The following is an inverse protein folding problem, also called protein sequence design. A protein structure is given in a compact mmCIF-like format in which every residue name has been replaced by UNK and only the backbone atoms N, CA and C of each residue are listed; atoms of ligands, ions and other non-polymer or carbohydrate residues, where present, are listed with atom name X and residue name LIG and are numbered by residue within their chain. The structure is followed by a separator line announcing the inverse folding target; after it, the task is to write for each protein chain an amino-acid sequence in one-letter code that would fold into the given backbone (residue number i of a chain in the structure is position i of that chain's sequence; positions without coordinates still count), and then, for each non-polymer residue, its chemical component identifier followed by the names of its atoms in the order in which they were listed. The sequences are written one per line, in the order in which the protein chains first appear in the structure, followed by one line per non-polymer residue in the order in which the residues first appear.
data_IF_589026431150
#
_entry.id   IF_589026431150
#
_cell.length_a   1.000
_cell.length_b   1.000
_cell.length_c   1.000
_cell.angle_alpha   90.00
_cell.angle_beta   90.00
_cell.angle_gamma   90.00
#
_symmetry.space_group_name_H-M   'P 1'
#
loop_
_entity.id
_entity.type
_entity.pdbx_description
1 polymer ?
#
# COMPACT_ATOMS: atom_id res chain seq x y z
N UNK A 1 -23.73 0.87 7.66
CA UNK A 1 -22.53 1.16 7.76
C UNK A 1 -21.80 1.14 9.08
N UNK A 2 -20.74 0.23 9.41
CA UNK A 2 -20.37 0.14 10.42
C UNK A 2 -18.61 1.17 10.23
N UNK A 3 -18.66 1.72 11.00
CA UNK A 3 -17.96 2.91 10.59
C UNK A 3 -16.18 2.55 11.59
N UNK A 4 -16.40 1.13 12.39
CA UNK A 4 -15.24 0.74 12.79
C UNK A 4 -15.17 -0.31 12.11
N UNK A 5 -15.24 -1.06 10.27
CA UNK A 5 -15.04 -1.33 9.58
C UNK A 5 -13.76 -1.35 9.30
N UNK A 6 -12.83 -2.29 8.54
CA UNK A 6 -11.49 -1.75 7.98
C UNK A 6 -11.46 -2.60 6.20
N UNK A 7 -10.99 -1.89 5.93
CA UNK A 7 -11.13 -2.00 4.11
C UNK A 7 -9.58 -2.48 3.42
N UNK A 8 -9.26 -3.31 3.68
CA UNK A 8 -8.36 -3.96 2.42
C UNK A 8 -8.23 -3.64 1.09
N UNK A 9 -7.52 -2.94 0.40
CA UNK A 9 -7.82 -2.80 -1.13
C UNK A 9 -6.41 -3.51 -1.68
N UNK A 10 -6.25 -4.50 -2.72
CA UNK A 10 -5.11 -4.98 -3.00
C UNK A 10 -5.48 -5.37 -4.96
N UNK A 11 -4.57 -4.48 -5.27
CA UNK A 11 -4.58 -4.66 -6.68
C UNK A 11 -2.69 -5.34 -6.99
N UNK A 12 -3.11 -6.43 -8.06
CA UNK A 12 -2.01 -6.85 -8.96
C UNK A 12 -2.19 -6.71 -10.06
N UNK A 13 -1.16 -6.08 -10.71
CA UNK A 13 -1.70 -5.69 -12.69
C UNK A 13 -0.81 -4.84 -13.16
N UNK A 14 -1.00 -4.37 -14.46
CA UNK A 14 -0.26 -3.30 -15.43
C UNK A 14 -0.65 -1.80 -14.61
N UNK A 15 0.18 -1.10 -14.17
CA UNK A 15 -0.22 0.67 -14.05
C UNK A 15 0.90 0.74 -15.59
N UNK A 16 -0.09 2.17 -15.39
CA UNK A 16 0.03 3.14 -16.64
C UNK A 16 0.31 4.29 -16.48
N UNK A 17 1.69 5.40 -16.38
CA UNK A 17 1.34 6.96 -15.87
C UNK A 17 1.72 7.03 -17.41
N UNK A 18 1.52 8.59 -16.85
CA UNK A 18 1.48 9.82 -18.61
C UNK A 18 1.77 11.32 -17.39
N UNK A 19 2.12 11.93 -18.28
CA UNK A 19 2.67 13.24 -17.95
C UNK A 19 3.82 13.39 -17.24
N UNK A 20 4.78 12.65 -17.69
CA UNK A 20 6.14 12.27 -16.75
C UNK A 20 6.00 12.29 -15.22
N UNK A 21 5.05 11.06 -15.51
CA UNK A 21 5.01 10.87 -13.81
C UNK A 21 4.11 11.00 -12.82
N UNK A 22 3.43 12.38 -13.35
CA UNK A 22 2.08 13.48 -13.32
C UNK A 22 0.75 12.23 -12.84
N UNK A 23 0.69 11.62 -13.74
CA UNK A 23 -0.85 10.80 -13.66
C UNK A 23 -0.65 9.43 -13.98
N UNK A 24 -1.24 8.60 -12.94
CA UNK A 24 -0.93 7.34 -12.58
C UNK A 24 -2.29 6.27 -12.92
N UNK A 25 -2.58 5.35 -13.39
CA UNK A 25 -3.94 4.57 -13.98
C UNK A 25 -3.18 2.69 -13.55
N UNK A 26 -4.54 2.51 -13.36
CA UNK A 26 -4.77 1.17 -12.79
C UNK A 26 -5.23 0.29 -14.21
N UNK A 27 -4.33 -0.14 -14.75
CA UNK A 27 -4.82 -1.38 -16.25
C UNK A 27 -5.73 -2.29 -16.35
N UNK A 28 -6.79 -2.22 -16.29
CA UNK A 28 -7.93 -3.17 -16.26
C UNK A 28 -7.52 -4.58 -17.64
N UNK A 29 -7.83 -5.99 -17.30
CA UNK A 29 -7.58 -6.78 -18.34
C UNK A 29 -8.36 -6.21 -20.16
N UNK A 30 -9.20 -5.62 -19.95
CA UNK A 30 -9.88 -5.26 -20.83
C UNK A 30 -9.50 -3.73 -21.87
N UNK A 31 -8.75 -3.22 -20.99
CA UNK A 31 -8.19 -1.94 -21.26
C UNK A 31 -7.21 -2.02 -23.08
N UNK A 32 -7.05 -1.19 -23.76
CA UNK A 32 -6.78 -1.46 -24.84
C UNK A 32 -5.12 -0.43 -25.01
N UNK A 33 -4.05 -1.12 -25.51
CA UNK A 33 -2.74 -0.42 -25.57
C UNK A 33 -3.04 1.40 -25.65
N UNK A 34 -2.76 2.13 -24.46
CA UNK A 34 -2.33 3.80 -24.29
C UNK A 34 -2.20 4.04 -26.21
N UNK A 35 -0.87 3.51 -26.82
CA UNK A 35 -0.64 3.77 -28.06
C UNK A 35 -1.19 3.23 -28.84
N UNK A 36 -2.54 2.61 -29.07
CA UNK A 36 -2.88 2.06 -30.23
C UNK A 36 -4.66 3.34 -30.06
N UNK A 37 -4.93 3.47 -28.94
CA UNK A 37 -6.23 3.99 -28.62
C UNK A 37 -6.28 4.58 -27.28
N UNK A 38 -5.81 5.89 -27.05
CA UNK A 38 -5.79 6.34 -25.67
C UNK A 38 -7.55 6.71 -25.75
N UNK A 39 -7.70 7.53 -26.23
CA UNK A 39 -9.70 7.28 -25.69
C UNK A 39 -10.23 6.50 -25.30
N UNK A 40 -9.79 5.19 -25.61
CA UNK A 40 -10.43 4.20 -25.21
C UNK A 40 -10.17 3.84 -24.08
N UNK A 41 -8.53 3.69 -23.56
CA UNK A 41 -7.90 3.25 -22.90
C UNK A 41 -8.15 3.85 -21.47
N UNK A 42 -8.42 5.57 -21.75
CA UNK A 42 -8.82 6.41 -20.75
C UNK A 42 -10.10 6.28 -20.29
N UNK A 43 -11.10 5.51 -20.89
CA UNK A 43 -12.61 5.65 -20.10
C UNK A 43 -12.43 4.15 -19.67
N UNK A 44 -11.28 3.41 -19.91
CA UNK A 44 -11.51 1.48 -19.05
C UNK A 44 -10.35 2.07 -18.05
N UNK A 45 -9.48 2.65 -17.72
CA UNK A 45 -8.37 2.69 -17.17
C UNK A 45 -9.12 3.48 -15.93
N UNK A 46 -8.43 2.77 -14.89
CA UNK A 46 -8.61 3.88 -13.34
C UNK A 46 -7.88 4.71 -13.24
N UNK A 47 -8.10 6.12 -13.05
CA UNK A 47 -6.93 7.08 -12.68
C UNK A 47 -7.37 7.32 -10.94
N UNK A 48 -5.79 6.94 -10.85
CA UNK A 48 -5.27 7.27 -9.32
C UNK A 48 -5.93 8.19 -8.28
N UNK A 49 -6.50 9.54 -9.05
CA UNK A 49 -7.00 10.42 -8.55
C UNK A 49 -8.16 10.09 -8.28
N UNK A 50 -8.79 9.30 -8.60
CA UNK A 50 -9.93 8.82 -9.07
C UNK A 50 -10.65 7.51 -7.38
N UNK A 51 -8.95 7.20 -7.17
CA UNK A 51 -8.57 6.56 -5.93
C UNK A 51 -8.86 6.78 -5.01
N UNK A 52 -8.27 8.39 -5.14
CA UNK A 52 -7.90 9.05 -3.95
C UNK A 52 -9.14 9.67 -3.15
N UNK A 53 -10.37 10.03 -4.32
CA UNK A 53 -11.51 10.61 -4.56
C UNK A 53 -11.85 9.87 -3.15
N UNK A 54 -12.20 8.36 -4.32
CA UNK A 54 -12.86 6.93 -3.26
C UNK A 54 -12.10 7.30 -1.43
N UNK A 55 -11.28 7.09 -1.74
CA UNK A 55 -10.66 6.80 -0.16
C UNK A 55 -11.18 7.60 0.93
N UNK A 56 -11.31 8.92 0.03
CA UNK A 56 -11.40 10.29 1.00
C UNK A 56 -13.39 10.35 1.51
N UNK A 57 -13.96 9.78 0.09
CA UNK A 57 -15.10 9.34 0.65
C UNK A 57 -15.86 7.89 1.25
N UNK A 58 -14.81 7.38 1.50
CA UNK A 58 -14.92 5.87 2.32
C UNK A 58 -15.63 6.56 4.08
N UNK A 59 -16.41 5.80 4.31
CA UNK A 59 -16.95 5.45 5.50
C UNK A 59 -16.24 4.69 6.42
N UNK A 60 -15.47 3.65 6.09
CA UNK A 60 -14.82 3.13 6.92
C UNK A 60 -13.64 3.69 7.50
N UNK A 61 -13.23 3.32 9.30
CA UNK A 61 -12.57 4.01 10.11
C UNK A 61 -11.11 3.91 9.18
N UNK A 62 -10.24 2.69 8.97
CA UNK A 62 -9.37 2.53 8.46
C UNK A 62 -9.56 1.89 6.84
N UNK A 63 -8.79 2.29 6.27
CA UNK A 63 -8.31 1.56 5.04
C UNK A 63 -6.97 1.41 4.08
N UNK A 64 -6.40 0.41 3.35
CA UNK A 64 -5.06 -0.09 3.46
C UNK A 64 -5.26 -0.01 1.52
N UNK A 65 -4.87 0.38 1.13
CA UNK A 65 -4.56 0.04 -0.45
C UNK A 65 -2.75 -0.46 -0.67
N UNK A 66 -2.97 -1.38 -1.52
CA UNK A 66 -1.51 -2.25 -1.62
C UNK A 66 -2.05 -2.30 -3.28
N UNK A 67 -0.75 -2.06 -3.86
CA UNK A 67 -0.47 -1.69 -5.29
C UNK A 67 0.91 -2.48 -6.00
N UNK A 68 0.37 -4.01 -6.31
CA UNK A 68 1.38 -4.68 -6.61
C UNK A 68 1.74 -4.25 -8.35
N UNK A 69 2.03 -2.61 -8.41
CA UNK A 69 1.88 -2.48 -9.80
C UNK A 69 2.69 -1.44 -9.87
N UNK A 70 3.44 -1.23 -11.48
CA UNK A 70 4.40 -0.01 -11.83
C UNK A 70 3.56 1.29 -12.26
N UNK A 71 3.42 1.85 -11.26
CA UNK A 71 3.01 3.33 -11.83
C UNK A 71 3.43 4.29 -10.36
N UNK A 72 3.36 5.65 -11.23
CA UNK A 72 4.29 6.85 -10.15
C UNK A 72 3.56 7.08 -9.22
N UNK A 73 4.57 7.12 -8.18
CA UNK A 73 4.14 7.60 -6.59
C UNK A 73 3.61 8.69 -6.34
N UNK A 74 2.87 9.63 -6.89
CA UNK A 74 2.91 10.74 -6.68
C UNK A 74 1.42 11.00 -5.78
N UNK A 75 1.00 9.74 -5.66
CA UNK A 75 -0.31 9.50 -4.59
C UNK A 75 -0.28 9.63 -3.64
N UNK A 76 0.70 9.56 -2.78
CA UNK A 76 1.17 10.13 -1.58
C UNK A 76 2.59 10.87 -1.64
N UNK A 77 2.66 12.33 -0.20
CA UNK A 77 4.57 11.80 -0.04
C UNK A 77 4.29 11.41 1.00
N UNK A 78 5.58 10.35 1.40
CA UNK A 78 6.26 9.85 2.43
C UNK A 78 6.39 10.73 3.31
N UNK A 79 5.55 10.88 4.68
CA UNK A 79 5.77 11.55 5.85
C UNK A 79 7.09 10.60 6.48
N UNK A 80 7.78 11.47 7.03
CA UNK A 80 8.58 11.16 7.93
C UNK A 80 8.10 10.44 8.56
N UNK A 81 9.00 8.94 9.49
CA UNK A 81 8.44 7.71 10.30
C UNK A 81 8.44 8.83 11.56
N UNK A 82 7.18 8.90 12.42
CA UNK A 82 7.63 8.66 13.90
C UNK A 82 8.60 8.25 14.49
N UNK A 83 9.64 8.75 15.42
CA UNK A 83 10.54 7.86 15.92
C UNK A 83 9.79 7.08 16.89
N UNK A 84 8.94 6.96 17.43
CA UNK A 84 8.16 6.18 18.25
C UNK A 84 6.90 5.68 17.98
N UNK A 85 6.44 4.32 18.31
CA UNK A 85 5.21 3.64 17.59
C UNK A 85 4.23 4.29 19.13
N UNK A 86 3.28 5.17 18.75
CA UNK A 86 1.92 5.33 19.75
C UNK A 86 1.25 4.01 20.23
N UNK A 87 0.74 4.04 20.87
CA UNK A 87 0.10 2.53 21.76
C UNK A 87 -0.97 2.12 20.35
N UNK A 88 -0.93 0.80 20.34
CA UNK A 88 -1.81 0.10 19.04
C UNK A 88 -3.46 1.02 19.46
N UNK A 89 -3.88 1.04 21.00
CA UNK A 89 -5.16 1.79 20.88
C UNK A 89 -5.28 3.18 20.38
N UNK A 90 -4.38 3.93 20.19
CA UNK A 90 -4.10 5.23 19.91
C UNK A 90 -4.33 5.33 18.20
N UNK A 91 -3.02 4.49 17.12
CA UNK A 91 -3.74 4.15 16.26
C UNK A 91 -5.07 3.41 15.68
N UNK A 92 -5.40 2.71 16.47
CA UNK A 92 -6.63 2.20 15.87
C UNK A 92 -8.13 2.91 16.49
N UNK A 93 -8.08 3.94 17.20
CA UNK A 93 -9.11 5.07 16.92
C UNK A 93 -9.09 5.94 16.63
N UNK A 94 -8.24 6.21 15.46
CA UNK A 94 -8.27 7.49 14.36
C UNK A 94 -8.41 6.99 13.17
N UNK A 95 -9.35 8.08 12.07
CA UNK A 95 -9.15 7.36 10.91
C UNK A 95 -7.70 7.43 9.71
N UNK A 96 -7.62 6.28 9.04
CA UNK A 96 -6.97 6.37 8.41
C UNK A 96 -7.29 6.12 7.04
N UNK A 97 -6.46 6.48 6.31
CA UNK A 97 -5.82 5.64 4.25
C UNK A 97 -4.81 5.56 4.30
N UNK A 98 -3.93 4.46 4.40
CA UNK A 98 -3.02 4.17 3.66
C UNK A 98 -2.81 3.32 2.27
N UNK A 99 -1.41 3.77 1.97
CA UNK A 99 -1.18 3.53 0.60
C UNK A 99 0.57 2.80 0.67
N UNK A 100 0.55 1.63 -0.03
CA UNK A 100 1.86 0.80 -0.40
C UNK A 100 1.79 0.75 -1.94
N UNK A 101 2.90 1.02 -2.37
CA UNK A 101 3.34 0.32 -3.70
C UNK A 101 4.35 -0.27 -4.07
N UNK A 102 4.49 -1.50 -4.83
CA UNK A 102 5.48 -1.84 -5.18
C UNK A 102 6.76 -1.59 -6.07
N UNK A 103 6.62 -0.43 -6.08
CA UNK A 103 7.78 0.40 -6.86
C UNK A 103 7.28 2.02 -7.02
N UNK A 104 8.13 2.48 -7.10
CA UNK A 104 8.09 4.17 -7.82
C UNK A 104 7.73 4.85 -8.92
N UNK A 105 7.91 5.72 -9.12
CA UNK A 105 7.41 6.10 -10.52
C UNK A 105 8.62 5.95 -11.71
N UNK A 106 7.98 5.61 -12.85
CA UNK A 106 8.83 5.28 -14.10
C UNK A 106 9.80 3.99 -13.62
N UNK A 107 9.76 3.29 -12.38
CA UNK A 107 9.77 1.62 -12.47
C UNK A 107 9.28 0.69 -12.94
N UNK A 108 9.90 -0.51 -13.60
CA UNK A 108 8.57 -1.62 -13.79
C UNK A 108 8.93 -2.67 -13.18
N UNK A 109 7.77 -3.05 -12.80
CA UNK A 109 7.85 -4.16 -11.67
C UNK A 109 7.92 -5.35 -12.85
N UNK A 110 8.70 -6.32 -12.06
CA UNK A 110 9.21 -7.18 -12.87
C UNK A 110 7.48 -8.79 -13.07
N UNK A 111 7.46 -9.86 -13.98
CA UNK A 111 6.33 -9.90 -14.29
C UNK A 111 5.81 -10.67 -13.12
N UNK A 112 7.09 -11.16 -12.52
CA UNK A 112 7.13 -12.26 -11.29
C UNK A 112 7.71 -11.15 -9.93
N UNK A 113 6.94 -10.31 -9.43
CA UNK A 113 6.85 -9.60 -8.15
C UNK A 113 6.77 -10.66 -6.86
N UNK A 114 7.98 -10.11 -6.21
CA UNK A 114 8.58 -10.90 -4.91
C UNK A 114 7.48 -9.64 -3.79
N UNK A 115 6.49 -8.49 -3.93
CA UNK A 115 5.95 -8.23 -3.56
C UNK A 115 5.25 -9.03 -2.49
N UNK A 116 3.92 -9.53 -3.42
CA UNK A 116 3.05 -10.74 -3.11
C UNK A 116 3.59 -11.42 -2.07
N UNK A 117 5.09 -12.70 -2.13
CA UNK A 117 5.43 -13.20 -1.44
C UNK A 117 5.83 -12.43 -0.08
N UNK A 118 6.15 -11.29 -0.75
CA UNK A 118 6.96 -10.28 0.87
C UNK A 118 5.81 -10.54 1.64
N UNK A 119 4.79 -9.55 1.22
CA UNK A 119 3.68 -9.22 1.90
C UNK A 119 2.69 -10.51 2.61
N UNK A 120 2.51 -12.29 2.47
CA UNK A 120 2.88 -13.40 2.71
C UNK A 120 3.41 -12.82 4.05
N UNK A 121 4.79 -12.80 4.19
CA UNK A 121 5.30 -13.33 4.91
C UNK A 121 5.17 -12.09 6.24
N UNK A 122 5.31 -10.95 5.31
CA UNK A 122 4.96 -9.88 6.56
C UNK A 122 3.83 -10.41 7.75
N UNK A 123 2.48 -10.54 6.79
CA UNK A 123 1.46 -11.37 7.59
C UNK A 123 1.60 -12.27 8.50
N UNK A 124 2.98 -13.49 8.30
CA UNK A 124 3.16 -14.40 9.24
C UNK A 124 4.14 -13.95 10.51
N UNK A 125 4.54 -12.32 10.34
CA UNK A 125 4.79 -12.36 11.76
C UNK A 125 5.88 -11.64 11.46
N UNK A 126 6.83 -11.76 9.98
CA UNK A 126 7.99 -10.90 10.04
C UNK A 126 7.80 -9.41 9.63
N UNK A 127 7.03 -8.91 9.91
CA UNK A 127 6.74 -7.35 9.77
C UNK A 127 6.23 -6.91 11.38
N UNK A 128 6.31 -7.75 12.15
CA UNK A 128 6.17 -7.51 13.60
C UNK A 128 7.82 -7.02 14.24
N UNK A 129 8.12 -5.59 14.29
CA UNK A 129 9.10 -5.16 14.15
C UNK A 129 9.38 -4.95 15.33
N UNK A 130 8.80 -4.84 16.23
CA UNK A 130 8.46 -4.29 18.08
C UNK A 130 8.10 -5.43 18.49
N UNK A 131 7.58 -6.65 18.06
CA UNK A 131 7.29 -7.75 18.69
C UNK A 131 6.13 -8.03 19.90
N UNK A 132 5.41 -6.97 19.18
CA UNK A 132 3.96 -6.39 20.21
C UNK A 132 2.94 -7.63 19.82
N UNK A 133 3.04 -8.50 19.16
CA UNK A 133 1.90 -9.18 18.32
C UNK A 133 0.86 -8.44 17.07
N UNK A 134 1.09 -7.38 16.78
CA UNK A 134 0.40 -5.98 15.52
C UNK A 134 2.00 -6.21 14.76
N UNK A 135 0.82 -5.73 13.94
CA UNK A 135 1.54 -5.21 12.33
C UNK A 135 0.96 -4.12 12.02
N UNK A 136 1.81 -2.58 12.04
CA UNK A 136 0.62 -1.52 11.73
C UNK A 136 1.08 -1.31 10.07
N UNK A 137 0.68 -0.51 9.75
CA UNK A 137 0.71 -0.49 7.82
C UNK A 137 1.76 0.01 7.99
N UNK A 138 2.05 1.10 8.65
CA UNK A 138 3.65 1.59 8.64
C UNK A 138 4.68 0.76 8.53
N UNK A 139 4.81 -0.80 10.01
CA UNK A 139 5.74 -1.83 10.15
C UNK A 139 5.64 -2.15 8.53
N UNK A 140 4.61 -2.73 7.85
CA UNK A 140 4.33 -3.31 7.03
C UNK A 140 4.81 -2.49 5.43
N UNK A 141 4.62 -1.09 5.83
CA UNK A 141 5.72 -0.56 4.49
C UNK A 141 6.77 -0.51 4.62
N UNK A 142 7.70 -0.50 5.62
CA UNK A 142 9.01 -0.27 6.07
C UNK A 142 9.70 -1.86 5.43
N UNK A 143 8.53 -2.72 5.84
CA UNK A 143 9.30 -4.24 5.83
C UNK A 143 9.04 -4.60 4.48
N UNK A 144 8.13 -4.49 3.21
CA UNK A 144 8.10 -4.33 2.10
C UNK A 144 9.22 -3.70 1.39
N UNK A 145 9.27 -2.24 1.78
CA UNK A 145 10.84 -1.75 1.19
C UNK A 145 11.43 -2.19 1.48
N UNK A 146 12.27 -2.69 2.43
CA UNK A 146 13.35 -2.96 3.01
C UNK A 146 13.30 -4.40 2.06
N UNK A 147 12.24 -5.27 2.25
CA UNK A 147 12.35 -6.73 1.35
C UNK A 147 12.47 -6.87 -0.20
N UNK A 148 11.74 -5.97 -0.67
CA UNK A 148 11.74 -5.68 -2.25
C UNK A 148 13.24 -4.46 -2.65
N UNK A 149 13.66 -4.14 -1.97
CA UNK A 149 14.90 -3.38 -2.47
C UNK A 149 16.17 -4.49 -2.04
N UNK A 150 16.10 -5.24 -1.19
CA UNK A 150 16.92 -5.62 -1.02
C UNK A 150 17.46 -7.32 -2.08
N UNK A 151 16.16 -7.58 -2.82
CA UNK A 151 15.51 -8.19 -3.71
C UNK A 151 15.89 -7.43 -4.97
N UNK A 152 15.70 -6.98 -4.81
CA UNK A 152 15.12 -5.98 -6.67
C UNK A 152 15.60 -4.54 -6.54
N UNK A 153 16.89 -4.20 -6.97
CA UNK A 153 17.67 -2.80 -7.57
C UNK A 153 16.80 -2.07 -8.29
N UNK A 154 15.70 -2.39 -9.22
CA UNK A 154 15.32 -1.55 -10.00
C UNK A 154 13.68 -1.07 -9.34
N UNK A 155 13.42 -1.65 -8.32
CA UNK A 155 12.40 -1.20 -7.10
C UNK A 155 12.17 -0.97 -6.10
N UNK A 156 11.81 0.62 -6.11
CA UNK A 156 11.21 1.11 -4.82
C UNK A 156 10.30 1.29 -4.26
N UNK A 157 9.84 0.27 -3.66
CA UNK A 157 8.04 0.55 -2.57
C UNK A 157 8.06 1.93 -2.33
N UNK A 158 7.01 1.89 -2.32
CA UNK A 158 6.60 3.44 -1.46
C UNK A 158 5.53 3.28 -0.53
N UNK A 159 5.46 3.89 1.00
CA UNK A 159 4.64 4.18 1.57
C UNK A 159 4.22 4.90 1.94
N UNK A 160 3.03 5.30 2.52
CA UNK A 160 2.62 6.55 3.22
C UNK A 160 0.89 6.53 3.29
N UNK A 161 0.47 7.86 3.83
CA UNK A 161 -1.16 7.99 4.16
C UNK A 161 -1.37 9.16 3.30
N UNK A 162 -2.71 9.35 3.08
CA UNK A 162 -2.91 10.22 2.43
C UNK A 162 -3.17 11.63 3.08
N UNK A 163 -2.76 12.64 2.27
CA UNK A 163 -2.72 14.17 2.76
C UNK A 163 -4.00 14.67 2.69
N UNK A 164 -4.39 14.28 3.55
CA UNK A 164 -6.00 14.39 4.94
C UNK A 164 -5.79 14.89 6.05
N UNK A 165 -5.86 16.11 7.11
CA UNK A 165 -5.78 15.88 8.18
C UNK A 165 -7.00 15.21 9.24
N UNK A 166 -7.66 14.97 8.39
CA UNK A 166 -9.24 14.15 9.42
C UNK A 166 -8.53 12.56 8.70
N UNK A 167 -7.82 12.35 8.09
CA UNK A 167 -7.72 10.79 7.47
C UNK A 167 -6.22 10.38 7.75
N UNK A 168 -5.30 10.78 8.16
CA UNK A 168 -4.12 10.48 8.69
C UNK A 168 -3.24 10.22 9.83
N UNK A 169 -3.95 10.18 10.61
CA UNK A 169 -3.75 10.28 12.46
C UNK A 169 -3.97 8.65 12.49
N UNK A 170 -4.52 7.95 11.96
CA UNK A 170 -4.59 6.44 12.60
C UNK A 170 -3.19 5.78 11.89
N UNK A 171 -3.23 4.66 12.45
CA UNK A 171 -2.65 3.49 11.44
C UNK A 171 -3.42 2.24 10.93
N UNK A 172 -3.09 1.32 10.00
CA UNK A 172 -4.11 0.15 9.65
C UNK A 172 -3.38 -0.79 10.64
N UNK A 173 -3.74 -1.54 11.27
CA UNK A 173 -3.40 -2.68 12.43
C UNK A 173 -3.78 -3.94 11.64
N UNK A 174 -2.87 -4.90 11.62
CA UNK A 174 -3.31 -6.37 11.22
C UNK A 174 -3.03 -7.04 12.95
N UNK A 175 -3.87 -8.43 13.69
CA UNK A 175 -3.46 -8.76 14.55
C UNK A 175 -3.04 -10.24 14.32
N UNK A 176 -2.06 -10.63 14.32
CA UNK A 176 -1.07 -11.96 14.60
C UNK A 176 -1.63 -13.30 15.22
N UNK A 177 -2.29 -14.06 15.02
CA UNK A 177 -2.69 -15.20 15.57
C UNK A 177 -1.77 -16.09 16.35
N UNK A 178 -2.57 -15.52 17.62
CA UNK A 178 -2.03 -16.20 19.08
C UNK A 178 -0.98 -17.27 18.76
N UNK A 179 -0.65 -18.27 17.82
CA UNK A 179 0.18 -19.72 17.58
C UNK A 179 1.08 -18.76 16.22
N UNK A 180 1.48 -17.37 16.17
CA UNK A 180 2.90 -16.88 15.51
C UNK A 180 3.61 -16.59 16.61
N UNK A 181 2.80 -16.38 17.68
CA UNK A 181 4.00 -15.42 18.90
C UNK A 181 4.89 -16.89 19.34
N UNK A 182 4.91 -18.06 19.28
CA UNK A 182 5.39 -19.12 19.73
C UNK A 182 6.37 -19.71 18.81
N UNK A 183 6.18 -19.42 17.74
CA UNK A 183 7.70 -19.62 16.45
C UNK A 183 8.94 -18.64 16.23
N UNK A 184 8.98 -17.96 16.83
CA UNK A 184 10.04 -16.75 17.16
C UNK A 184 11.16 -16.76 18.04
N UNK A 185 10.67 -18.05 19.27
CA UNK A 185 11.91 -18.31 19.77
C UNK A 185 13.07 -19.70 19.20
N UNK A 186 14.41 -18.74 18.84
CA UNK A 186 15.31 -19.44 19.00
C UNK A 186 16.02 -19.84 17.45
N UNK A 187 16.57 -18.40 16.95
CA UNK A 187 18.06 -19.26 16.76
C UNK A 187 18.95 -18.04 17.31
#
# INVERSE_FOLDING_TARGET
YNKDARLLFFFSGHGYTRKSGKKGYLVPTDAPDPRKDEKKFLRKAVDMGQVLSWARQMESKHALFLFDSCFSGTIFKTRALPKHPPHINDFTSRPVRQFITAGSAGEEVPARSIFVPSFIKALNGEADINRDGYITGTELGMFLHDKVLNYSKIQTPQYGKIRDPDLDEGDFVFQLPKTAKTKIKTV
#
